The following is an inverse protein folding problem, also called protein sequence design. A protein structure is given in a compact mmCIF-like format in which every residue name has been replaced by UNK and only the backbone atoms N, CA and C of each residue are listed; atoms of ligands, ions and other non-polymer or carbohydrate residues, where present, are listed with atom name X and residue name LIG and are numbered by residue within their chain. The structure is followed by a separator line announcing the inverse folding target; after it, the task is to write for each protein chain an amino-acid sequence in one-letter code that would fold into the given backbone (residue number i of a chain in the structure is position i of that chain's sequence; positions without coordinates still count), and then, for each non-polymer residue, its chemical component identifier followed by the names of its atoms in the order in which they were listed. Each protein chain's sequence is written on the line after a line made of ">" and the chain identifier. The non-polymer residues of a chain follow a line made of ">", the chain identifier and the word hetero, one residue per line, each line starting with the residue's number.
data_IF_207996570978
#
_entry.id   IF_207996570978
#
_cell.length_a   1.000
_cell.length_b   1.000
_cell.length_c   1.000
_cell.angle_alpha   90.00
_cell.angle_beta   90.00
_cell.angle_gamma   90.00
#
_symmetry.space_group_name_H-M   'P 1'
#
loop_
_entity.id
_entity.type
_entity.pdbx_description
1 polymer ?
#
# COMPACT_ATOMS: atom_id res chain seq x y z
N UNK A 1 -5.43 15.51 -3.86
CA UNK A 1 -4.87 15.15 -2.77
C UNK A 1 -6.77 15.12 -2.25
N UNK A 2 -7.97 15.44 -2.30
CA UNK A 2 -8.70 15.26 -1.61
C UNK A 2 -9.33 13.72 -1.71
N UNK A 3 -9.01 12.82 -3.05
CA UNK A 3 -9.47 11.87 -2.73
C UNK A 3 -8.63 10.52 -2.30
N UNK A 4 -7.16 10.77 -1.62
CA UNK A 4 -6.27 10.31 -0.74
C UNK A 4 -7.33 9.87 0.99
N UNK A 5 -7.37 11.45 1.13
CA UNK A 5 -8.16 11.96 2.31
C UNK A 5 -9.89 10.63 2.27
N UNK A 6 -10.43 11.17 1.59
CA UNK A 6 -11.54 10.70 1.29
C UNK A 6 -11.50 8.89 1.73
N UNK A 7 -10.12 8.37 1.36
CA UNK A 7 -9.84 6.59 0.99
C UNK A 7 -9.83 6.67 2.48
N UNK A 8 -8.50 7.38 3.10
CA UNK A 8 -8.47 7.32 4.56
C UNK A 8 -9.85 7.52 5.83
N UNK A 9 -10.84 8.39 5.55
CA UNK A 9 -11.96 8.00 5.87
C UNK A 9 -12.67 7.37 6.25
N UNK A 10 -13.29 7.06 4.66
CA UNK A 10 -13.64 5.39 4.53
C UNK A 10 -13.53 4.81 5.16
N UNK A 11 -11.85 4.37 5.30
CA UNK A 11 -10.64 3.28 6.07
C UNK A 11 -11.51 3.59 7.58
N UNK A 12 -11.45 4.38 8.28
CA UNK A 12 -12.43 4.78 9.42
C UNK A 12 -13.52 4.52 9.83
N UNK A 13 -14.35 4.73 9.10
CA UNK A 13 -15.70 4.48 8.96
C UNK A 13 -16.26 3.08 8.89
N UNK A 14 -15.19 2.15 7.80
CA UNK A 14 -15.63 1.01 7.69
C UNK A 14 -14.63 -0.11 9.42
N UNK A 15 -13.50 0.47 9.71
CA UNK A 15 -13.25 0.30 11.13
C UNK A 15 -13.95 0.21 12.22
N UNK A 16 -14.48 1.62 11.90
CA UNK A 16 -15.47 1.43 13.06
C UNK A 16 -16.82 0.45 13.28
N UNK A 17 -17.56 0.53 12.06
CA UNK A 17 -17.88 -0.53 11.15
C UNK A 17 -17.70 -1.92 12.11
N UNK A 18 -16.81 -2.52 11.43
CA UNK A 18 -16.19 -3.24 12.01
C UNK A 18 -15.86 -3.74 13.62
N UNK A 19 -16.35 -2.89 14.65
CA UNK A 19 -16.18 -2.96 15.72
C UNK A 19 -17.45 -3.66 16.74
N UNK A 20 -18.78 -3.90 15.53
CA UNK A 20 -19.75 -3.85 16.14
C UNK A 20 -19.61 -5.56 15.29
N UNK A 21 -20.70 -6.44 15.97
CA UNK A 21 -20.78 -8.30 15.62
C UNK A 21 -22.14 -8.10 14.81
N UNK A 22 -23.21 -7.04 14.53
CA UNK A 22 -23.81 -6.82 13.76
C UNK A 22 -23.98 -5.81 12.91
N UNK A 23 -24.61 -6.36 11.64
CA UNK A 23 -25.20 -5.14 10.99
C UNK A 23 -26.24 -4.11 11.60
N UNK A 24 -27.05 -4.44 12.16
CA UNK A 24 -28.16 -3.95 12.39
C UNK A 24 -27.63 -2.78 13.88
N UNK A 25 -27.05 -3.35 14.78
CA UNK A 25 -26.26 -2.84 15.71
C UNK A 25 -25.00 -1.48 15.41
N UNK A 26 -24.90 -2.16 14.38
CA UNK A 26 -23.88 -0.87 13.36
C UNK A 26 -24.59 0.47 13.14
N UNK A 27 -25.22 -0.19 12.20
CA UNK A 27 -26.49 1.34 11.82
C UNK A 27 -26.94 1.95 12.89
N UNK A 28 -27.20 1.58 14.09
CA UNK A 28 -28.13 2.06 15.26
C UNK A 28 -27.16 3.27 15.88
N UNK A 29 -26.07 2.72 15.34
CA UNK A 29 -24.61 3.91 15.64
C UNK A 29 -24.00 4.56 15.33
N UNK A 30 -24.21 5.98 14.93
CA UNK A 30 -23.31 6.85 13.43
C UNK A 30 -22.18 7.15 14.02
N UNK A 31 -21.28 7.46 13.30
CA UNK A 31 -19.77 7.77 13.67
C UNK A 31 -20.01 9.19 13.88
N UNK A 32 -19.32 9.82 14.81
CA UNK A 32 -19.17 10.87 15.35
C UNK A 32 -19.72 12.31 14.74
N UNK A 33 -19.39 12.18 13.14
CA UNK A 33 -19.17 13.60 12.78
C UNK A 33 -19.82 13.02 11.22
N UNK A 34 -20.55 12.32 11.23
CA UNK A 34 -21.11 11.34 9.87
C UNK A 34 -22.96 11.43 10.59
N UNK A 35 -23.96 12.28 9.55
CA UNK A 35 -25.19 12.07 10.08
C UNK A 35 -25.89 10.67 9.59
N UNK A 36 -27.00 10.26 9.91
CA UNK A 36 -27.57 9.26 10.28
C UNK A 36 -27.93 8.52 9.08
N UNK A 37 -28.62 9.37 7.85
CA UNK A 37 -28.48 9.18 6.81
C UNK A 37 -27.55 8.64 6.07
N UNK A 38 -26.32 9.64 6.16
CA UNK A 38 -25.05 9.09 5.45
C UNK A 38 -24.44 7.60 5.57
N UNK A 39 -24.54 7.90 7.56
CA UNK A 39 -24.15 6.48 8.00
C UNK A 39 -24.50 5.02 7.52
N UNK A 40 -26.04 5.21 7.45
CA UNK A 40 -26.89 3.99 6.91
C UNK A 40 -26.57 4.01 5.44
N UNK A 41 -26.05 5.00 4.36
CA UNK A 41 -25.04 4.54 3.12
C UNK A 41 -24.08 3.67 3.59
N UNK A 42 -22.84 4.29 3.96
CA UNK A 42 -22.28 3.44 4.32
C UNK A 42 -21.93 2.16 5.08
N UNK A 43 -22.92 2.06 5.96
CA UNK A 43 -23.38 0.68 6.60
C UNK A 43 -23.84 -0.59 5.25
N UNK A 44 -24.68 -0.07 4.40
CA UNK A 44 -25.08 -1.09 3.82
C UNK A 44 -24.40 -1.19 2.45
N UNK A 45 -23.49 -0.17 2.11
CA UNK A 45 -22.10 -0.22 0.86
C UNK A 45 -21.05 -1.34 1.65
N UNK A 46 -20.98 -1.27 3.07
CA UNK A 46 -20.38 -2.02 3.91
C UNK A 46 -20.98 -3.77 4.07
N UNK A 47 -22.09 -3.87 3.99
CA UNK A 47 -22.50 -5.01 4.08
C UNK A 47 -22.57 -5.66 2.66
N UNK A 48 -22.39 -5.09 1.62
CA UNK A 48 -22.47 -5.14 0.49
C UNK A 48 -21.40 -6.31 -0.11
N UNK A 49 -21.87 -7.16 -0.79
CA UNK A 49 -21.33 -8.16 -1.00
C UNK A 49 -20.53 -8.13 -1.93
N UNK A 50 -20.46 -7.05 -3.07
CA UNK A 50 -19.37 -6.30 -4.09
C UNK A 50 -18.40 -5.91 -3.03
N UNK A 51 -18.75 -5.39 -1.90
CA UNK A 51 -17.63 -4.87 -0.75
C UNK A 51 -16.85 -5.89 -0.38
N UNK A 52 -17.83 -6.83 0.10
CA UNK A 52 -16.78 -7.82 1.02
C UNK A 52 -16.19 -8.70 -0.50
N UNK A 53 -16.58 -8.41 -1.20
CA UNK A 53 -15.58 -9.50 -2.47
C UNK A 53 -14.37 -8.74 -2.78
N UNK A 54 -14.30 -7.46 -2.73
CA UNK A 54 -13.19 -6.90 -3.19
C UNK A 54 -11.98 -6.07 -2.01
N UNK A 55 -12.38 -6.49 -1.11
CA UNK A 55 -11.80 -6.56 0.44
C UNK A 55 -11.19 -7.48 0.74
N UNK A 56 -12.14 -8.72 0.46
CA UNK A 56 -11.39 -10.11 0.87
C UNK A 56 -10.25 -9.75 -0.36
N UNK A 57 -10.44 -9.56 -1.59
CA UNK A 57 -9.71 -9.91 -2.76
C UNK A 57 -8.55 -8.76 -2.75
N UNK A 58 -8.34 -7.80 -2.24
CA UNK A 58 -7.23 -6.72 -1.91
C UNK A 58 -6.59 -7.11 -0.84
N UNK A 59 -7.49 -7.99 0.18
CA UNK A 59 -6.48 -8.26 1.50
C UNK A 59 -5.53 -9.84 0.83
N UNK A 60 -6.20 -10.26 0.33
CA UNK A 60 -5.57 -11.40 -0.31
C UNK A 60 -4.56 -11.29 -1.72
N UNK A 61 -4.53 -10.60 -2.16
CA UNK A 61 -3.65 -9.88 -3.35
C UNK A 61 -2.45 -8.77 -2.64
N UNK A 62 -2.68 -8.15 -1.80
CA UNK A 62 -1.67 -8.04 -0.40
C UNK A 62 -0.82 -9.11 0.24
N UNK A 63 -1.23 -10.21 0.26
CA UNK A 63 -0.47 -10.87 1.09
C UNK A 63 0.85 -11.71 0.10
N UNK A 64 0.41 -11.72 -0.99
CA UNK A 64 0.96 -12.61 -2.19
C UNK A 64 1.97 -11.52 -2.23
N UNK A 65 1.91 -9.92 -2.17
CA UNK A 65 2.86 -8.98 -2.50
C UNK A 65 4.55 -9.52 -1.43
N UNK A 66 5.46 -10.58 -2.63
CA UNK A 66 6.55 -11.01 -1.79
C UNK A 66 7.64 -9.66 -1.84
N UNK A 67 7.42 -8.73 -2.95
CA UNK A 67 8.44 -7.13 -3.24
C UNK A 67 7.25 -6.02 -3.01
N UNK A 68 8.55 -5.76 -1.76
CA UNK A 68 7.77 -4.25 -1.51
C UNK A 68 8.93 -2.99 -1.57
N UNK A 69 8.60 -1.99 -2.13
CA UNK A 69 9.94 -0.91 -2.30
C UNK A 69 9.34 0.16 -1.30
N UNK A 70 10.05 0.69 -1.19
CA UNK A 70 10.23 2.15 -0.32
C UNK A 70 10.03 3.43 -0.98
N UNK A 71 9.56 3.63 -2.01
CA UNK A 71 9.82 5.12 -2.79
C UNK A 71 8.17 5.47 -2.39
N UNK A 72 6.84 4.96 -2.24
CA UNK A 72 5.49 5.05 -1.41
C UNK A 72 5.30 5.19 -2.63
N UNK A 73 4.49 6.74 -3.38
CA UNK A 73 3.87 7.16 -4.32
C UNK A 73 4.40 7.46 -5.72
N UNK A 74 5.67 7.66 -5.00
CA UNK A 74 6.76 8.15 -6.30
C UNK A 74 6.70 6.89 -7.32
N UNK A 75 6.59 6.96 -8.43
CA UNK A 75 7.00 5.95 -9.49
C UNK A 75 8.61 6.04 -9.62
N UNK A 76 9.03 4.82 -10.21
CA UNK A 76 10.60 4.83 -10.39
C UNK A 76 11.10 5.39 -11.42
N UNK A 77 10.35 5.84 -12.46
CA UNK A 77 10.68 6.79 -13.40
C UNK A 77 11.14 8.23 -12.58
N UNK A 78 10.18 8.39 -12.35
CA UNK A 78 10.46 9.76 -11.36
C UNK A 78 11.35 10.06 -10.12
N UNK A 79 11.47 8.89 -9.41
CA UNK A 79 12.29 8.58 -8.70
C UNK A 79 13.92 8.75 -9.60
N UNK A 80 14.02 8.20 -9.94
CA UNK A 80 14.83 7.93 -11.56
C UNK A 80 15.66 9.51 -11.73
N UNK A 81 14.26 10.20 -12.59
CA UNK A 81 14.47 11.83 -12.97
C UNK A 81 15.17 12.54 -12.06
N UNK A 82 14.62 12.22 -10.83
CA UNK A 82 14.88 13.26 -9.77
C UNK A 82 16.31 12.86 -9.25
N UNK A 83 16.96 12.01 -9.26
CA UNK A 83 18.59 11.57 -8.99
C UNK A 83 19.48 11.86 -10.50
N UNK A 84 18.72 12.09 -11.27
CA UNK A 84 19.66 12.52 -12.20
C UNK A 84 19.66 14.26 -12.16
N UNK A 85 18.27 14.92 -11.94
CA UNK A 85 18.53 15.94 -11.92
C UNK A 85 19.15 16.43 -10.78
N UNK A 86 19.67 15.91 -9.54
CA UNK A 86 20.47 15.68 -8.32
C UNK A 86 21.98 15.74 -8.75
N UNK A 87 22.10 15.50 -10.13
CA UNK A 87 23.60 15.01 -10.56
C UNK A 87 23.49 13.51 -10.41
N UNK A 88 23.01 12.50 -9.52
CA UNK A 88 23.42 11.29 -9.06
C UNK A 88 22.87 10.22 -9.97
N UNK A 89 23.80 10.12 -11.25
CA UNK A 89 23.86 8.99 -11.84
C UNK A 89 23.81 7.67 -11.26
N UNK A 90 22.92 6.94 -11.04
CA UNK A 90 22.47 5.45 -10.20
C UNK A 90 22.22 4.25 -11.22
N UNK A 91 23.20 3.31 -11.51
CA UNK A 91 22.81 2.34 -11.95
C UNK A 91 21.94 1.13 -11.72
N UNK A 92 21.32 0.21 -12.62
CA UNK A 92 20.54 -0.11 -11.59
C UNK A 92 20.43 -1.27 -10.34
N UNK A 93 21.37 -1.49 -10.07
CA UNK A 93 22.10 -2.63 -8.70
C UNK A 93 21.93 -1.36 -7.68
N UNK A 94 22.30 0.14 -7.77
CA UNK A 94 22.12 1.01 -6.32
C UNK A 94 20.65 1.40 -6.61
N UNK A 95 20.13 1.57 -7.94
CA UNK A 95 18.83 2.11 -8.19
C UNK A 95 17.78 0.76 -7.26
N UNK A 96 17.99 -0.41 -7.03
CA UNK A 96 16.92 -1.30 -6.59
C UNK A 96 17.45 -0.98 -4.64
N UNK A 97 18.76 -0.85 -4.65
CA UNK A 97 18.57 -0.90 -3.25
C UNK A 97 17.77 0.86 -2.58
N UNK A 98 18.63 1.57 -3.30
CA UNK A 98 17.97 2.66 -3.05
C UNK A 98 16.20 2.45 -2.93
N UNK A 99 15.82 2.01 -3.43
CA UNK A 99 14.34 2.17 -3.24
C UNK A 99 13.63 0.71 -2.36
N UNK A 100 14.53 -0.24 -2.18
CA UNK A 100 14.31 -1.47 -1.35
C UNK A 100 14.80 -1.68 -0.09
N UNK A 101 15.78 -0.76 0.22
CA UNK A 101 16.28 -0.57 1.54
C UNK A 101 15.81 0.64 2.51
N UNK A 102 16.22 0.18 3.47
CA UNK A 102 15.52 1.61 4.66
C UNK A 102 16.99 1.74 5.64
N UNK A 103 17.02 2.40 6.34
CA UNK A 103 17.93 2.10 7.68
C UNK A 103 17.85 1.12 8.59
N UNK A 104 16.12 0.81 8.42
CA UNK A 104 15.28 -0.46 9.63
C UNK A 104 15.70 -1.28 8.29
N UNK A 105 16.84 -1.95 7.33
CA UNK A 105 17.14 -2.88 6.97
C UNK A 105 15.92 -2.95 5.35
N UNK A 106 16.17 -4.32 4.54
CA UNK A 106 15.47 -4.85 3.57
C UNK A 106 14.06 -4.75 3.96
N UNK A 107 13.02 -4.24 2.65
CA UNK A 107 11.91 -4.41 3.29
C UNK A 107 10.80 -6.05 3.00
N UNK A 108 11.54 -6.63 2.37
CA UNK A 108 11.44 -8.59 2.77
C UNK A 108 13.00 -9.21 2.48
N UNK A 109 13.05 -10.26 2.65
CA UNK A 109 13.71 -10.89 2.68
C UNK A 109 13.69 -11.55 0.66
N UNK A 110 13.09 -11.51 0.30
CA UNK A 110 12.77 -11.88 -1.22
C UNK A 110 13.96 -10.55 -2.01
N UNK A 111 13.36 -9.34 -1.53
CA UNK A 111 14.06 -8.39 -2.31
C UNK A 111 15.74 -8.37 -1.87
N UNK A 112 15.98 -8.58 -0.69
CA UNK A 112 17.43 -8.87 -0.38
C UNK A 112 18.21 -9.98 -1.49
N UNK A 113 17.28 -10.81 -1.25
CA UNK A 113 17.69 -12.47 -2.31
C UNK A 113 18.31 -11.77 -3.80
N UNK A 114 17.20 -10.83 -4.02
CA UNK A 114 17.24 -10.48 -5.18
C UNK A 114 18.10 -9.57 -6.01
N UNK A 115 18.38 -8.75 -4.40
CA UNK A 115 20.32 -8.18 -4.90
C UNK A 115 21.11 -8.77 -4.75
N UNK A 116 21.33 -9.25 -4.28
CA UNK A 116 22.78 -10.47 -3.98
C UNK A 116 22.64 -11.63 -5.72
N UNK A 117 21.45 -11.92 -5.69
CA UNK A 117 21.28 -12.11 -7.24
C UNK A 117 21.72 -11.29 -8.18
N UNK A 118 21.23 -10.35 -8.10
CA UNK A 118 21.37 -8.69 -9.36
C UNK A 118 23.15 -9.03 -9.39
N UNK A 119 23.44 -8.56 -8.34
CA UNK A 119 24.80 -7.94 -7.53
C UNK A 119 25.42 -9.16 -8.30
N UNK A 120 25.77 -10.63 -7.99
CA UNK A 120 26.49 -11.48 -8.36
C UNK A 120 26.75 -11.94 -10.14
N UNK A 121 25.04 -11.45 -10.80
CA UNK A 121 25.42 -11.76 -11.91
C UNK A 121 25.88 -10.62 -12.61
N UNK A 122 25.79 -9.44 -12.47
CA UNK A 122 26.62 -8.54 -12.68
C UNK A 122 28.22 -8.38 -12.21
N UNK A 123 28.44 -9.03 -11.45
CA UNK A 123 29.72 -9.20 -11.31
C UNK A 123 30.68 -9.73 -11.42
N UNK A 124 30.20 -11.66 -12.02
CA UNK A 124 30.61 -12.31 -12.40
C UNK A 124 30.28 -12.44 -14.20
N UNK A 125 29.26 -12.05 -14.72
CA UNK A 125 29.05 -11.98 -16.29
C UNK A 125 28.94 -11.07 -17.30
N UNK A 126 29.20 -10.03 -16.49
CA UNK A 126 29.07 -8.90 -17.44
C UNK A 126 30.49 -7.85 -17.58
N UNK A 127 30.77 -8.06 -16.31
CA UNK A 127 32.12 -7.28 -15.73
C UNK A 127 33.57 -8.76 -16.70
#
# INVERSE_FOLDING_TARGET
>A
MLSCRFKGYKHELHKYYQTFNSHDEACEKPFNDVSAEDWELCCQEFASAKFKKSSEANTNNRGKAEINHCSGSKSFARYQRELEDNGESVGPIEFWKKTHYTEKGWKTPTTQQLYASFFLFYFFFIN
#
